data_IF_692901267281
#
_entry.id   IF_692901267281
#
_cell.length_a   1.000
_cell.length_b   1.000
_cell.length_c   1.000
_cell.angle_alpha   90.00
_cell.angle_beta   90.00
_cell.angle_gamma   90.00
#
_symmetry.space_group_name_H-M   'P 1'
#
loop_
_entity.id
_entity.type
_entity.pdbx_description
1 polymer ?
#
# COMPACT_ATOMS: atom_id res chain seq x y z
N UNK A 1 3.48 4.91 4.06
CA UNK A 1 2.88 3.67 3.22
C UNK A 1 2.05 4.22 2.67
N UNK A 2 0.55 5.15 2.84
CA UNK A 2 -0.40 5.35 2.45
C UNK A 2 0.13 6.35 0.89
N UNK A 3 1.06 7.04 0.83
CA UNK A 3 1.61 7.50 -0.21
C UNK A 3 2.55 6.58 -1.41
N UNK A 4 2.99 6.07 -0.40
CA UNK A 4 4.08 4.86 -1.47
C UNK A 4 2.94 3.87 -2.12
N UNK A 5 1.77 3.63 -1.75
CA UNK A 5 0.99 3.15 -2.65
C UNK A 5 -0.21 3.62 -3.55
N UNK A 6 0.25 5.08 -3.08
CA UNK A 6 -0.56 5.72 -4.15
C UNK A 6 -0.33 5.79 -5.48
N UNK A 7 1.32 6.24 -5.44
CA UNK A 7 2.30 6.39 -6.42
C UNK A 7 2.64 4.97 -7.01
N UNK A 8 2.36 3.70 -6.28
CA UNK A 8 2.61 2.36 -6.71
C UNK A 8 1.06 2.25 -7.96
N UNK A 9 0.10 2.66 -7.12
CA UNK A 9 -1.32 2.25 -7.60
C UNK A 9 -1.71 3.58 -9.40
N UNK A 10 -0.55 4.35 -8.98
CA UNK A 10 -1.03 5.47 -10.90
C UNK A 10 0.18 5.17 -11.72
N UNK A 11 1.53 4.61 -11.05
CA UNK A 11 2.71 4.32 -12.10
C UNK A 11 2.43 2.95 -12.19
N UNK A 12 2.45 2.25 -11.08
CA UNK A 12 2.38 0.50 -11.37
C UNK A 12 3.65 -0.14 -11.16
N UNK A 13 4.76 0.42 -11.20
CA UNK A 13 6.03 0.64 -10.16
C UNK A 13 6.72 1.53 -9.83
N UNK A 14 7.60 1.54 -9.13
CA UNK A 14 8.49 2.59 -8.45
C UNK A 14 10.12 1.72 -8.50
N UNK A 15 11.06 2.50 -9.39
CA UNK A 15 12.08 2.38 -9.24
C UNK A 15 12.91 2.66 -7.92
N UNK A 16 13.24 1.68 -6.97
CA UNK A 16 13.51 1.70 -4.98
C UNK A 16 14.57 2.59 -5.07
N UNK A 17 15.46 2.49 -6.51
CA UNK A 17 17.17 3.13 -6.33
C UNK A 17 17.04 4.56 -6.76
N UNK A 18 15.97 4.77 -7.80
CA UNK A 18 15.83 6.32 -8.64
C UNK A 18 14.65 6.85 -9.20
N UNK A 19 13.73 6.18 -8.31
CA UNK A 19 12.26 7.16 -8.05
C UNK A 19 12.38 8.55 -7.28
N UNK A 20 12.31 9.38 -7.78
CA UNK A 20 12.67 10.44 -7.07
C UNK A 20 11.34 11.19 -6.01
N UNK A 21 10.17 10.59 -6.54
CA UNK A 21 9.01 10.73 -5.83
C UNK A 21 9.51 10.07 -4.24
N UNK A 22 9.57 8.92 -4.30
CA UNK A 22 9.51 7.83 -3.32
C UNK A 22 11.11 7.98 -2.52
N UNK A 23 11.52 8.38 -3.32
CA UNK A 23 13.00 8.37 -2.19
C UNK A 23 13.13 10.26 -1.40
N UNK A 24 12.34 11.04 -2.17
CA UNK A 24 12.12 11.90 -1.50
C UNK A 24 10.50 12.13 -0.52
N UNK A 25 9.90 11.53 -0.47
CA UNK A 25 8.84 10.32 0.51
C UNK A 25 9.17 9.68 1.48
N UNK A 26 10.49 8.90 1.54
CA UNK A 26 11.13 8.56 2.31
C UNK A 26 12.10 9.38 3.28
N UNK A 27 13.02 10.83 2.72
CA UNK A 27 13.88 11.29 3.61
C UNK A 27 12.94 12.35 4.10
N UNK A 28 11.80 12.80 3.49
CA UNK A 28 10.79 13.81 3.99
C UNK A 28 10.22 13.24 5.53
N UNK A 29 9.97 11.72 5.62
CA UNK A 29 9.20 11.47 6.53
C UNK A 29 10.56 10.88 7.58
N UNK A 30 11.47 10.78 7.37
CA UNK A 30 12.98 10.42 8.00
C UNK A 30 12.26 8.83 8.43
N UNK A 31 12.13 8.37 7.10
CA UNK A 31 11.87 6.70 6.83
C UNK A 31 13.18 5.95 6.89
N UNK A 32 13.32 5.04 6.78
CA UNK A 32 14.10 3.77 6.69
C UNK A 32 13.71 3.21 5.58
N UNK A 33 14.62 3.24 4.31
CA UNK A 33 13.77 2.23 3.20
C UNK A 33 13.20 1.45 2.98
N UNK A 34 14.68 0.34 3.53
CA UNK A 34 14.58 -0.79 4.01
C UNK A 34 13.11 -1.41 4.56
N UNK A 35 13.60 -1.04 5.92
CA UNK A 35 12.43 -1.37 6.75
C UNK A 35 10.79 -0.72 6.30
N UNK A 36 10.63 0.13 5.17
CA UNK A 36 9.51 0.03 4.87
C UNK A 36 8.80 -0.77 3.28
N UNK A 37 10.12 -0.95 2.53
CA UNK A 37 10.04 -1.99 1.59
C UNK A 37 9.77 -2.98 2.61
N UNK A 38 10.29 -3.84 3.39
CA UNK A 38 10.10 -5.29 4.18
C UNK A 38 8.83 -5.18 4.78
N UNK A 39 8.15 -3.94 5.42
CA UNK A 39 7.21 -3.85 5.45
C UNK A 39 6.07 -4.10 4.73
N UNK A 40 6.42 -3.42 3.67
CA UNK A 40 5.21 -3.61 2.01
C UNK A 40 5.38 -5.27 1.84
N UNK A 41 6.38 -5.43 1.75
CA UNK A 41 6.86 -7.35 1.26
C UNK A 41 6.15 -8.29 2.27
N UNK A 42 5.87 -7.66 3.52
CA UNK A 42 5.52 -8.88 4.37
C UNK A 42 4.16 -8.49 4.77
N UNK A 43 3.69 -7.12 3.94
CA UNK A 43 2.17 -7.72 4.03
C UNK A 43 1.53 -8.29 2.85
N UNK A 44 2.68 -8.62 1.49
CA UNK A 44 1.82 -9.00 0.51
C UNK A 44 1.29 -8.32 -0.25
N UNK A 45 1.27 -6.69 -0.50
CA UNK A 45 1.34 -5.64 -1.35
C UNK A 45 1.67 -5.88 -2.29
N UNK A 46 2.68 -5.88 -1.85
CA UNK A 46 4.21 -5.51 -3.11
C UNK A 46 4.70 -6.82 -3.28
N UNK A 47 5.75 -6.91 -4.65
CA UNK A 47 6.74 -7.68 -4.85
C UNK A 47 8.13 -6.72 -5.60
N UNK A 48 9.29 -6.94 -5.37
CA UNK A 48 10.27 -6.73 -5.60
C UNK A 48 11.03 -7.44 -6.48
N UNK A 49 11.34 -6.81 -8.04
CA UNK A 49 11.62 -7.69 -8.92
C UNK A 49 13.11 -6.73 -10.37
N UNK A 50 14.30 -6.97 -10.20
CA UNK A 50 15.18 -6.10 -10.73
C UNK A 50 14.94 -4.69 -10.35
N UNK A 51 14.65 -4.41 -9.04
CA UNK A 51 14.94 -2.97 -8.29
C UNK A 51 13.45 -2.51 -8.73
N UNK A 52 12.58 -2.79 -9.50
CA UNK A 52 11.15 -2.42 -9.72
C UNK A 52 10.43 -2.76 -8.60
N UNK A 53 9.76 -2.19 -7.83
CA UNK A 53 8.67 -2.55 -6.82
C UNK A 53 7.35 -2.18 -7.19
N UNK A 54 6.32 -3.42 -7.31
CA UNK A 54 5.28 -3.60 -8.20
C UNK A 54 4.82 -3.91 -7.19
N UNK A 55 2.70 -3.73 -7.42
CA UNK A 55 1.81 -4.23 -6.69
C UNK A 55 1.67 -5.92 -7.15
N UNK A 56 1.30 -6.54 -6.20
CA UNK A 56 0.84 -8.22 -6.38
C UNK A 56 -0.38 -8.32 -7.17
N UNK A 57 -1.23 -7.38 -7.00
CA UNK A 57 -2.44 -6.65 -7.62
C UNK A 57 -2.84 -6.11 -8.55
N UNK A 58 -3.19 -6.12 -9.85
CA UNK A 58 -3.84 -5.23 -10.44
C UNK A 58 -5.25 -4.26 -10.13
N UNK A 59 -5.94 -4.83 -9.06
CA UNK A 59 -7.12 -4.25 -8.18
C UNK A 59 -5.91 -3.88 -6.84
N UNK A 60 -5.65 -3.01 -6.34
CA UNK A 60 -5.42 -2.46 -4.77
C UNK A 60 -6.37 -1.33 -4.82
N UNK A 61 -7.51 -1.84 -3.59
CA UNK A 61 -8.10 -0.87 -2.91
C UNK A 61 -7.65 -0.43 -1.88
N UNK A 62 -8.07 0.86 -1.47
CA UNK A 62 -6.68 1.35 -0.60
C UNK A 62 -7.93 2.49 0.23
N UNK A 63 -8.64 1.83 1.85
CA UNK A 63 -10.10 2.83 2.29
C UNK A 63 -9.26 2.95 3.52
N UNK A 64 -9.53 4.48 3.77
CA UNK A 64 -9.71 5.21 4.81
C UNK A 64 -10.92 5.22 6.16
N UNK A 65 -10.46 4.39 6.57
CA UNK A 65 -12.03 4.71 7.96
C UNK A 65 -11.66 5.91 8.74
N UNK A 66 -13.32 5.77 9.32
CA UNK A 66 -13.55 6.84 10.18
C UNK A 66 -12.86 7.13 11.55
N UNK A 67 -12.52 6.06 11.70
CA UNK A 67 -11.14 5.91 13.12
C UNK A 67 -9.84 6.04 13.19
N UNK A 68 -9.63 6.55 11.99
CA UNK A 68 -8.39 6.91 11.20
C UNK A 68 -7.25 5.68 11.00
N UNK A 69 -7.82 4.62 10.73
CA UNK A 69 -7.23 3.03 10.14
C UNK A 69 -7.34 3.05 8.52
N UNK A 70 -6.09 2.62 8.06
CA UNK A 70 -6.16 2.25 6.85
C UNK A 70 -5.94 0.91 6.31
N UNK A 71 -6.51 0.51 5.61
CA UNK A 71 -7.03 -0.66 4.84
C UNK A 71 -6.38 -0.88 3.81
N UNK A 72 -5.93 -1.63 2.93
CA UNK A 72 -5.47 -1.73 1.45
C UNK A 72 -5.39 -3.44 1.68
N UNK A 73 -5.92 -3.86 0.16
CA UNK A 73 -5.67 -5.32 -0.64
C UNK A 73 -6.49 -4.77 -1.82
N UNK A 74 -5.96 -6.38 -2.46
CA UNK A 74 -6.86 -6.94 -3.66
C UNK A 74 -8.07 -6.68 -3.12
N UNK A 75 -8.92 -6.16 -4.22
CA UNK A 75 -10.64 -6.18 -4.18
C UNK A 75 -11.27 -6.44 -5.53
N UNK A 76 -10.09 -7.31 -6.35
CA UNK A 76 -10.56 -8.14 -7.49
C UNK A 76 -12.20 -8.59 -7.24
N UNK A 77 -12.45 -9.56 -6.38
CA UNK A 77 -13.89 -10.25 -5.70
C UNK A 77 -14.50 -9.53 -4.86
N UNK A 78 -14.49 -8.84 -4.32
CA UNK A 78 -14.97 -7.49 -3.42
C UNK A 78 -14.79 -8.21 -1.81
N UNK A 79 -13.88 -9.17 -2.28
CA UNK A 79 -13.30 -9.42 -0.42
C UNK A 79 -12.70 -8.45 0.18
N UNK A 80 -12.00 -7.19 0.01
CA UNK A 80 -11.60 -5.94 0.79
C UNK A 80 -13.22 -5.56 0.97
N UNK A 81 -14.10 -5.14 0.25
CA UNK A 81 -15.28 -4.43 0.70
C UNK A 81 -15.98 -5.52 1.65
N UNK A 82 -16.21 -6.53 1.54
CA UNK A 82 -16.69 -7.24 2.25
C UNK A 82 -16.56 -7.66 3.63
N UNK A 83 -14.60 -7.22 3.98
CA UNK A 83 -14.06 -6.71 5.30
C UNK A 83 -14.18 -6.25 5.93
N UNK A 84 -14.44 -4.98 5.23
CA UNK A 84 -14.73 -3.57 5.62
C UNK A 84 -16.10 -3.35 6.47
N UNK A 85 -17.08 -4.37 5.20
CA UNK A 85 -18.52 -3.71 5.71
C UNK A 85 -18.72 -4.49 7.11
N UNK A 86 -17.92 -5.73 7.25
CA UNK A 86 -17.89 -6.46 8.79
C UNK A 86 -17.13 -6.07 9.73
N UNK A 87 -15.70 -5.34 9.54
CA UNK A 87 -15.29 -4.20 10.18
C UNK A 87 -16.03 -3.06 10.62
N UNK A 88 -16.66 -2.32 10.52
CA UNK A 88 -17.20 -1.04 10.31
C UNK A 88 -18.54 -1.70 11.55
N UNK A 89 -19.09 -2.85 10.45
CA UNK A 89 -20.86 -2.96 11.69
C UNK A 89 -20.36 -3.58 12.86
N UNK A 90 -18.97 -4.33 13.13
CA UNK A 90 -18.59 -5.01 14.34
C UNK A 90 -18.23 -3.78 15.14
N UNK A 91 -17.61 -2.30 14.54
CA UNK A 91 -16.86 -1.65 15.39
C UNK A 91 -18.00 -0.28 16.00
N UNK A 92 -19.06 -0.34 14.96
CA UNK A 92 -20.29 1.42 15.19
C UNK A 92 -21.79 0.78 15.25
N UNK A 93 -21.76 -0.52 15.60
CA UNK A 93 -23.39 -1.51 16.20
C UNK A 93 -22.63 -1.17 17.24
#
# INVERSE_FOLDING_TARGET
LQVILLILGSQGSIDIENDEEFLDYIQSHDLIKEEIIDKLVSSRLVYIENNQMRLLTDNLNVVNTPDGKIFAGDDKNGELQQFLLNYLEKKYK
#
